data_IF_779041502893
#
_entry.id   IF_779041502893
#
_cell.length_a   1.000
_cell.length_b   1.000
_cell.length_c   1.000
_cell.angle_alpha   90.00
_cell.angle_beta   90.00
_cell.angle_gamma   90.00
#
_symmetry.space_group_name_H-M   'P 1'
#
loop_
_entity.id
_entity.type
_entity.pdbx_description
1 polymer ?
#
# COMPACT_ATOMS: atom_id res chain seq x y z
N UNK A 1 0.56 -29.37 29.17
CA UNK A 1 -0.81 -29.36 28.74
C UNK A 1 -0.81 -28.21 27.10
N UNK A 2 -0.91 -28.38 26.32
CA UNK A 2 -1.04 -27.81 24.83
C UNK A 2 -2.47 -27.34 24.99
N UNK A 3 -2.36 -25.96 24.73
CA UNK A 3 -3.30 -25.35 24.45
C UNK A 3 -3.89 -25.20 23.01
N UNK A 4 -4.42 -26.70 22.76
CA UNK A 4 -5.01 -26.90 21.47
C UNK A 4 -6.31 -25.97 20.50
N UNK A 5 -6.38 -25.06 21.31
CA UNK A 5 -7.86 -24.08 21.15
C UNK A 5 -6.93 -22.60 20.95
N UNK A 6 -5.76 -22.81 21.01
CA UNK A 6 -4.98 -21.54 20.67
C UNK A 6 -4.66 -20.85 19.43
N UNK A 7 -5.34 -19.69 18.86
CA UNK A 7 -5.60 -19.60 17.27
C UNK A 7 -4.54 -18.89 16.61
N UNK A 8 -3.30 -18.77 17.71
CA UNK A 8 -1.98 -18.26 17.03
C UNK A 8 -0.82 -18.86 17.10
N UNK A 9 -0.33 -19.07 15.89
CA UNK A 9 0.86 -19.54 15.86
C UNK A 9 1.94 -18.19 16.56
N UNK A 10 2.51 -18.66 17.80
CA UNK A 10 3.76 -17.94 18.22
C UNK A 10 4.76 -18.08 18.04
N UNK A 11 5.32 -19.68 17.70
CA UNK A 11 6.48 -20.11 17.82
C UNK A 11 7.20 -20.41 16.10
N UNK A 12 5.99 -20.21 15.03
CA UNK A 12 6.63 -20.43 13.78
C UNK A 12 7.72 -21.39 13.20
N UNK A 13 9.11 -21.17 12.87
CA UNK A 13 10.07 -21.83 12.71
C UNK A 13 11.14 -21.85 14.00
N UNK A 14 11.28 -21.38 15.13
CA UNK A 14 11.90 -21.35 15.83
C UNK A 14 12.77 -21.30 15.61
N UNK A 15 13.96 -21.29 16.19
CA UNK A 15 15.79 -20.79 16.03
C UNK A 15 16.18 -21.77 15.30
N UNK A 16 15.82 -22.59 14.34
CA UNK A 16 16.29 -23.47 13.07
C UNK A 16 15.72 -23.00 11.70
N UNK A 17 15.12 -21.74 11.40
CA UNK A 17 14.51 -21.50 10.38
C UNK A 17 15.24 -22.47 9.07
N UNK A 18 14.31 -22.57 8.00
CA UNK A 18 15.14 -22.96 6.82
C UNK A 18 15.80 -22.18 6.21
N UNK A 19 17.00 -22.73 5.46
CA UNK A 19 17.72 -22.85 4.30
C UNK A 19 16.77 -22.03 3.12
N UNK A 20 16.49 -20.82 2.81
CA UNK A 20 15.62 -19.80 1.58
C UNK A 20 16.38 -20.47 0.23
N UNK A 21 17.43 -20.73 0.06
CA UNK A 21 17.49 -21.02 -1.00
C UNK A 21 17.18 -20.44 -2.52
N UNK A 22 17.52 -18.94 -2.22
CA UNK A 22 17.07 -17.96 -3.20
C UNK A 22 17.36 -18.00 -4.76
N UNK A 23 16.77 -17.91 -5.52
CA UNK A 23 17.29 -17.82 -7.25
C UNK A 23 18.84 -17.26 -7.27
N UNK A 24 19.58 -18.15 -8.31
CA UNK A 24 21.45 -17.47 -8.12
C UNK A 24 22.06 -17.58 -6.85
N UNK A 25 21.26 -18.16 -5.85
CA UNK A 25 22.49 -18.30 -4.74
C UNK A 25 22.16 -16.90 -3.72
N UNK A 26 21.37 -15.87 -3.74
CA UNK A 26 21.04 -14.53 -3.23
C UNK A 26 21.10 -14.62 -1.78
N UNK A 27 21.91 -13.58 -0.92
CA UNK A 27 21.90 -13.69 0.08
C UNK A 27 20.48 -13.26 0.94
N UNK A 28 19.92 -12.40 0.09
CA UNK A 28 18.52 -11.65 0.49
C UNK A 28 17.51 -11.63 -0.76
N UNK A 29 16.50 -11.63 -0.26
CA UNK A 29 15.34 -11.25 -1.28
C UNK A 29 14.91 -9.78 -0.91
N UNK A 30 14.74 -8.82 -1.82
CA UNK A 30 14.23 -7.73 -1.71
C UNK A 30 12.49 -7.55 -2.18
N UNK A 31 11.75 -7.84 -1.52
CA UNK A 31 10.00 -6.72 -2.14
C UNK A 31 10.14 -5.48 -1.84
N UNK A 32 10.21 -5.14 -2.81
CA UNK A 32 9.27 -3.30 -2.69
C UNK A 32 8.18 -3.32 -2.81
N UNK A 33 7.14 -2.71 -2.03
CA UNK A 33 5.51 -2.38 -2.11
C UNK A 33 5.49 -1.16 -2.42
N UNK A 34 4.59 -0.84 -3.45
CA UNK A 34 3.83 0.66 -3.62
C UNK A 34 2.38 0.12 -3.45
N UNK A 35 1.63 0.99 -1.89
CA UNK A 35 0.58 0.99 -1.54
C UNK A 35 -0.13 1.67 -2.86
N UNK A 36 -0.86 1.63 -3.45
CA UNK A 36 -2.08 2.46 -3.66
C UNK A 36 -3.55 2.75 -3.53
N UNK A 37 -3.85 4.02 -2.52
CA UNK A 37 -5.07 4.09 -2.08
C UNK A 37 -5.56 4.88 -2.14
N UNK A 38 -4.91 6.02 -2.55
CA UNK A 38 -5.52 7.24 -2.76
C UNK A 38 -7.03 7.24 -4.29
N UNK A 39 -7.89 7.83 -3.55
CA UNK A 39 -9.07 7.64 -3.56
C UNK A 39 -10.35 6.62 -3.57
N UNK A 40 -9.54 5.76 -2.72
CA UNK A 40 -10.22 4.75 -1.75
C UNK A 40 -10.28 5.23 0.15
N UNK A 41 -9.64 5.66 0.37
CA UNK A 41 -9.55 6.20 1.74
C UNK A 41 -11.29 6.82 2.12
N UNK A 42 -11.03 6.79 3.67
CA UNK A 42 -12.03 7.40 4.12
C UNK A 42 -12.90 8.60 3.73
N UNK A 43 -13.49 8.69 2.86
CA UNK A 43 -14.24 9.82 2.49
C UNK A 43 -15.93 9.69 2.09
N UNK A 44 -16.53 10.74 3.00
CA UNK A 44 -18.20 11.18 2.63
C UNK A 44 -18.40 10.92 1.75
N UNK A 45 -18.10 11.81 0.42
CA UNK A 45 -18.50 10.92 -1.22
C UNK A 45 -18.32 9.47 -1.14
N UNK A 46 -17.09 8.88 -0.54
CA UNK A 46 -17.08 7.15 -1.22
C UNK A 46 -18.66 6.85 -0.25
N UNK A 47 -19.04 7.06 1.10
CA UNK A 47 -20.68 6.80 1.87
C UNK A 47 -19.78 6.27 3.41
N UNK A 48 -18.93 7.06 3.44
CA UNK A 48 -18.43 6.53 5.11
C UNK A 48 -19.14 7.93 5.51
N UNK A 49 -18.60 7.07 7.20
CA UNK A 49 -19.45 8.02 8.13
C UNK A 49 -18.15 9.92 7.89
N UNK A 50 -17.56 9.54 7.98
CA UNK A 50 -16.01 10.53 8.29
C UNK A 50 -15.00 10.81 7.46
N UNK A 51 -14.52 12.06 7.21
CA UNK A 51 -12.99 11.89 6.73
C UNK A 51 -11.90 11.05 7.22
N UNK A 52 -11.32 10.84 6.35
CA UNK A 52 -9.79 10.15 6.38
C UNK A 52 -8.35 10.87 7.79
N UNK A 53 -7.99 10.07 8.66
CA UNK A 53 -7.18 10.43 9.57
C UNK A 53 -5.80 9.71 9.62
N UNK A 54 -5.84 8.83 8.83
CA UNK A 54 -4.49 7.81 8.62
C UNK A 54 -3.60 8.55 7.77
N UNK A 55 -2.26 8.32 7.54
CA UNK A 55 -0.80 8.24 6.77
C UNK A 55 -1.01 9.78 6.07
N UNK A 56 -1.19 10.97 6.70
CA UNK A 56 -1.36 12.63 6.06
C UNK A 56 -0.39 12.81 6.75
N UNK A 57 0.36 14.04 6.38
CA UNK A 57 0.70 15.57 7.38
C UNK A 57 -0.02 15.95 8.10
N UNK A 58 -1.06 15.88 8.41
CA UNK A 58 -1.74 15.78 9.55
C UNK A 58 -1.78 15.16 10.29
N UNK A 59 -0.69 15.07 11.28
CA UNK A 59 -0.95 13.68 12.28
C UNK A 59 -1.72 14.25 12.93
N UNK A 60 -2.34 13.04 13.60
CA UNK A 60 -3.29 13.32 14.63
C UNK A 60 -4.92 14.34 14.21
N UNK A 61 -4.99 14.11 12.97
CA UNK A 61 -6.39 14.52 12.46
C UNK A 61 -7.77 14.31 13.01
N UNK A 62 -8.19 14.91 13.25
CA UNK A 62 -9.52 14.50 14.09
C UNK A 62 -10.70 13.97 12.79
N UNK A 63 -11.56 13.19 12.59
CA UNK A 63 -12.64 12.91 11.59
C UNK A 63 -13.60 13.74 11.61
N UNK A 64 -14.00 13.90 10.56
CA UNK A 64 -15.24 15.15 10.36
C UNK A 64 -16.36 14.46 9.90
N UNK A 65 -17.39 14.58 10.36
CA UNK A 65 -18.85 13.64 9.34
C UNK A 65 -19.00 14.69 8.40
N UNK A 66 -18.17 14.80 7.63
CA UNK A 66 -18.00 16.24 6.32
C UNK A 66 -16.76 15.87 5.64
N UNK A 67 -16.92 16.41 4.56
CA UNK A 67 -15.46 16.56 3.82
C UNK A 67 -14.27 17.13 4.41
N UNK A 68 -12.98 17.12 4.44
CA UNK A 68 -11.91 17.14 5.10
C UNK A 68 -10.82 17.97 4.07
N UNK A 69 -10.75 19.02 3.49
CA UNK A 69 -10.34 19.17 2.04
C UNK A 69 -9.28 19.29 2.20
N UNK A 70 -8.45 19.42 3.18
CA UNK A 70 -6.78 19.17 3.03
C UNK A 70 -6.43 18.24 3.07
N UNK A 71 -6.96 16.71 3.96
CA UNK A 71 -6.97 15.68 3.85
C UNK A 71 -7.00 15.09 2.28
N UNK A 72 -8.23 15.40 1.88
CA UNK A 72 -7.91 14.93 0.56
C UNK A 72 -7.16 15.50 -0.69
N UNK A 73 -7.02 16.77 -0.90
CA UNK A 73 -5.75 17.21 -1.40
C UNK A 73 -4.01 16.37 -1.34
N UNK A 74 -4.13 16.53 -0.05
CA UNK A 74 -2.95 15.35 0.70
C UNK A 74 -3.09 14.24 -0.42
N UNK A 75 -4.25 13.24 -0.19
CA UNK A 75 -4.24 11.96 -0.76
C UNK A 75 -4.28 12.41 -2.33
N UNK A 76 -5.05 13.41 -3.05
CA UNK A 76 -4.75 13.81 -4.43
C UNK A 76 -3.72 13.84 -4.76
N UNK A 77 -2.49 14.03 -3.57
CA UNK A 77 -0.59 14.33 -4.41
C UNK A 77 -0.47 13.27 -4.87
N UNK A 78 -0.22 11.81 -3.54
CA UNK A 78 -0.13 10.67 -4.47
C UNK A 78 -0.76 10.12 -5.77
N UNK A 79 -1.97 10.20 -5.91
CA UNK A 79 -2.27 9.93 -7.62
C UNK A 79 -1.90 10.60 -8.44
N UNK A 80 -2.05 12.20 -8.31
CA UNK A 80 -1.30 13.14 -9.01
C UNK A 80 -0.23 13.01 -9.68
N UNK A 81 0.85 12.57 -8.29
CA UNK A 81 2.11 13.52 -8.80
C UNK A 81 2.79 12.54 -7.79
N UNK A 82 2.92 11.55 -6.68
CA UNK A 82 3.55 11.29 -6.30
C UNK A 82 4.06 9.89 -7.17
N UNK A 83 3.13 8.92 -7.24
CA UNK A 83 3.30 7.65 -8.23
C UNK A 83 4.02 7.59 -9.26
N UNK A 84 3.90 8.98 -10.10
CA UNK A 84 4.51 9.01 -11.38
C UNK A 84 5.94 9.10 -11.16
N UNK A 85 6.33 9.79 -10.03
CA UNK A 85 7.67 10.01 -9.64
C UNK A 85 8.22 8.65 -8.59
N UNK A 86 7.30 8.01 -8.12
CA UNK A 86 8.39 6.40 -8.30
C UNK A 86 7.99 5.60 -8.56
N UNK A 87 7.34 5.23 -10.00
CA UNK A 87 7.56 4.52 -11.05
C UNK A 87 8.83 4.85 -12.36
N UNK A 88 8.81 6.09 -12.26
CA UNK A 88 9.94 6.55 -12.92
C UNK A 88 11.42 6.05 -12.46
N UNK A 89 11.76 6.38 -11.15
CA UNK A 89 12.65 5.47 -10.24
C UNK A 89 12.84 4.10 -10.69
N UNK A 90 11.70 3.57 -10.63
CA UNK A 90 11.96 1.79 -10.71
C UNK A 90 11.96 1.76 -11.97
N UNK A 91 11.76 2.22 -12.63
CA UNK A 91 11.69 2.12 -14.48
C UNK A 91 12.81 2.64 -14.86
N UNK A 92 14.03 3.74 -14.20
CA UNK A 92 15.05 3.70 -14.78
C UNK A 92 16.30 2.92 -14.57
N UNK A 93 15.84 2.21 -13.67
CA UNK A 93 16.43 1.08 -12.92
C UNK A 93 16.31 0.10 -13.56
N UNK A 94 15.71 -0.28 -13.95
CA UNK A 94 14.81 -1.83 -14.54
C UNK A 94 14.38 -2.75 -13.25
N UNK A 95 13.79 -2.16 -12.08
CA UNK A 95 13.87 -2.70 -10.83
C UNK A 95 12.23 -2.99 -10.94
N UNK A 96 11.59 -4.16 -10.13
CA UNK A 96 9.90 -4.77 -10.18
C UNK A 96 9.88 -4.11 -8.69
N UNK A 97 8.57 -3.76 -8.89
CA UNK A 97 7.61 -3.51 -7.49
C UNK A 97 6.66 -4.39 -7.91
N UNK A 98 5.62 -4.16 -6.09
CA UNK A 98 4.30 -5.00 -6.39
C UNK A 98 3.60 -4.18 -5.82
N UNK A 99 2.67 -4.01 -6.50
CA UNK A 99 1.12 -2.71 -6.24
C UNK A 99 0.61 -3.37 -5.59
N UNK A 100 0.08 -3.18 -4.24
CA UNK A 100 -0.84 -2.87 -3.00
C UNK A 100 -2.17 -2.20 -3.67
N UNK A 101 -3.26 -2.45 -4.58
CA UNK A 101 -4.08 -1.81 -4.91
C UNK A 101 -5.16 -1.54 -4.02
N UNK A 102 -6.25 -0.66 -3.67
CA UNK A 102 -7.32 -0.44 -3.08
C UNK A 102 -8.09 -0.11 -4.55
N UNK A 103 -9.03 -1.38 -4.26
CA UNK A 103 -10.07 -1.57 -5.37
C UNK A 103 -10.53 -0.40 -5.94
N UNK A 104 -10.95 0.66 -4.90
CA UNK A 104 -11.73 1.72 -5.36
C UNK A 104 -10.68 2.89 -6.28
N UNK A 105 -9.74 2.68 -5.36
CA UNK A 105 -8.34 3.71 -6.11
C UNK A 105 -8.34 3.44 -7.43
N UNK A 106 -7.58 2.37 -7.65
CA UNK A 106 -7.45 1.43 -8.97
C UNK A 106 -8.64 2.01 -10.41
N UNK A 107 -9.65 1.68 -9.95
CA UNK A 107 -11.46 1.93 -10.61
C UNK A 107 -11.05 3.08 -10.80
N UNK A 108 -10.65 4.44 -10.14
CA UNK A 108 -10.72 6.27 -10.32
C UNK A 108 -9.54 6.75 -11.21
N UNK A 109 -8.42 5.80 -11.24
CA UNK A 109 -7.61 5.94 -11.76
C UNK A 109 -6.69 4.67 -12.85
N UNK A 110 -8.14 4.54 -13.87
CA UNK A 110 -7.65 3.12 -15.27
C UNK A 110 -6.25 3.87 -15.53
N UNK A 111 -6.04 4.72 -16.14
CA UNK A 111 -4.58 4.94 -16.85
C UNK A 111 -3.62 4.76 -16.10
N UNK A 112 -3.15 4.99 -14.69
CA UNK A 112 -2.51 4.84 -13.61
C UNK A 112 -2.47 3.10 -13.86
N UNK A 113 -3.83 2.29 -13.43
CA UNK A 113 -3.86 1.04 -13.38
C UNK A 113 -3.54 0.33 -14.52
N UNK A 114 -3.32 0.58 -15.80
CA UNK A 114 -2.99 0.03 -17.08
C UNK A 114 -1.04 0.12 -17.01
N UNK A 115 -0.91 1.60 -16.85
CA UNK A 115 0.31 1.76 -16.23
C UNK A 115 1.52 0.92 -15.41
N UNK A 116 0.99 0.56 -14.13
CA UNK A 116 1.24 -0.58 -13.15
C UNK A 116 1.36 -2.18 -13.67
N UNK A 117 0.53 -2.49 -15.18
CA UNK A 117 0.58 -3.62 -15.94
C UNK A 117 1.44 -3.61 -16.74
N UNK A 118 1.88 -2.54 -17.52
CA UNK A 118 2.61 -2.64 -18.66
C UNK A 118 4.02 -2.08 -18.21
N UNK A 119 4.44 -1.73 -16.66
CA UNK A 119 5.93 -1.27 -16.32
C UNK A 119 6.26 -3.26 -15.80
N UNK A 120 5.48 -3.87 -15.89
CA UNK A 120 5.41 -5.08 -15.74
C UNK A 120 5.65 -6.07 -13.85
#
# INVERSE_FOLDING_TARGET
MTNHNYPRDLIGYGSQPPHAQWPGGARVALQFVLNYEEGGENCVLHGDAASEQFLSEIVGAAAYPDRHMSMESIYEYGSRAGVWRILREFEQRGLPLTIFGVSMALQRHPELTRAFVELG
#
